data_IF_309626744189
#
_entry.id   IF_309626744189
#
_cell.length_a   1.000
_cell.length_b   1.000
_cell.length_c   1.000
_cell.angle_alpha   90.00
_cell.angle_beta   90.00
_cell.angle_gamma   90.00
#
_symmetry.space_group_name_H-M   'P 1'
#
loop_
_entity.id
_entity.type
_entity.pdbx_description
1 polymer ?
#
# COMPACT_ATOMS: atom_id res chain seq x y z
N UNK A 1 -2.61 -19.27 1.20
CA UNK A 1 -1.32 -17.80 1.48
C UNK A 1 -1.43 -17.18 2.72
N UNK A 2 -0.85 -17.48 3.26
CA UNK A 2 -1.53 -17.53 4.73
C UNK A 2 -0.95 -16.34 5.87
N UNK A 3 0.54 -15.39 5.37
CA UNK A 3 1.12 -13.99 5.58
C UNK A 3 1.79 -13.45 4.39
N UNK A 4 2.04 -12.53 4.52
CA UNK A 4 3.00 -11.74 3.79
C UNK A 4 3.89 -11.31 4.62
N UNK A 5 5.16 -10.64 3.81
CA UNK A 5 6.46 -9.76 4.65
C UNK A 5 5.67 -8.44 4.42
N UNK A 6 5.82 -7.54 5.71
CA UNK A 6 5.84 -6.23 5.44
C UNK A 6 7.00 -5.79 5.87
N UNK A 7 7.15 -4.67 5.23
CA UNK A 7 8.98 -3.91 5.50
C UNK A 7 8.59 -2.39 4.90
N UNK A 8 9.01 -1.52 6.47
CA UNK A 8 9.42 -0.02 6.12
C UNK A 8 10.79 -0.21 5.37
N UNK A 9 10.81 0.53 4.49
CA UNK A 9 11.73 0.89 3.44
C UNK A 9 12.89 1.58 4.28
N UNK A 10 12.46 3.09 5.39
CA UNK A 10 12.95 4.33 6.24
C UNK A 10 13.96 3.25 7.36
N UNK A 11 12.99 2.55 7.80
CA UNK A 11 13.63 1.90 9.03
C UNK A 11 14.28 0.62 9.10
N UNK A 12 13.96 -0.46 8.03
CA UNK A 12 13.96 -1.68 7.96
C UNK A 12 13.66 -2.68 8.99
N UNK A 13 12.39 -2.50 9.02
CA UNK A 13 11.63 -2.99 10.20
C UNK A 13 10.68 -4.05 9.55
N UNK A 14 10.86 -5.41 9.62
CA UNK A 14 10.33 -6.54 9.08
C UNK A 14 9.32 -7.39 10.24
N UNK A 15 7.71 -6.86 9.91
CA UNK A 15 7.01 -8.15 10.47
C UNK A 15 6.21 -8.89 8.93
N UNK A 16 5.93 -10.16 10.33
CA UNK A 16 4.92 -10.86 9.53
C UNK A 16 3.13 -10.43 9.75
N UNK A 17 3.04 -10.39 8.34
CA UNK A 17 1.29 -9.77 8.68
C UNK A 17 0.95 -11.16 8.12
N UNK A 18 0.12 -11.95 8.86
CA UNK A 18 -1.09 -13.14 8.99
C UNK A 18 -2.23 -12.31 7.95
N UNK A 19 -3.05 -12.99 7.23
CA UNK A 19 -4.20 -12.72 6.35
C UNK A 19 -5.32 -12.56 7.79
N UNK A 20 -5.16 -13.78 8.78
CA UNK A 20 -6.45 -13.51 9.98
C UNK A 20 -6.25 -11.87 10.70
N UNK A 21 -5.50 -10.61 10.38
CA UNK A 21 -5.49 -10.01 10.81
C UNK A 21 -6.40 -9.37 10.17
N UNK A 22 -6.83 -8.81 8.91
CA UNK A 22 -7.38 -8.45 8.13
C UNK A 22 -8.84 -8.85 7.92
N UNK A 23 -9.51 -8.21 8.44
CA UNK A 23 -11.45 -8.35 8.58
C UNK A 23 -11.60 -8.58 7.19
N UNK A 24 -12.38 -9.87 6.50
CA UNK A 24 -13.13 -9.99 5.40
C UNK A 24 -13.39 -8.71 4.75
N UNK A 25 -14.69 -8.27 5.87
CA UNK A 25 -15.39 -6.89 5.17
C UNK A 25 -14.23 -5.68 5.28
N UNK A 26 -13.04 -5.91 5.88
CA UNK A 26 -12.05 -4.56 5.74
C UNK A 26 -11.79 -4.56 4.08
N UNK A 27 -10.89 -6.19 3.96
CA UNK A 27 -10.48 -6.34 2.40
C UNK A 27 -11.43 -6.33 1.46
N UNK A 28 -13.01 -6.72 1.45
CA UNK A 28 -13.88 -6.08 0.72
C UNK A 28 -14.23 -4.79 0.31
N UNK A 29 -14.17 -4.04 1.39
CA UNK A 29 -14.17 -2.45 1.26
C UNK A 29 -13.34 -1.74 0.43
N UNK A 30 -11.39 -1.99 0.83
CA UNK A 30 -10.78 -1.80 0.46
C UNK A 30 -10.61 -2.27 -0.83
N UNK A 31 -11.00 -3.40 -1.36
CA UNK A 31 -11.13 -3.93 -2.73
C UNK A 31 -11.69 -2.88 -3.65
N UNK A 32 -13.18 -2.46 -3.23
CA UNK A 32 -13.91 -1.40 -4.03
C UNK A 32 -13.19 -0.04 -3.92
N UNK A 33 -12.41 0.35 -3.04
CA UNK A 33 -11.78 1.28 -2.96
C UNK A 33 -10.47 1.46 -4.39
N UNK A 34 -9.75 0.44 -4.06
CA UNK A 34 -8.51 0.16 -5.08
C UNK A 34 -9.00 -0.35 -6.65
N UNK A 35 -10.35 -0.65 -6.61
CA UNK A 35 -10.97 -0.58 -8.12
C UNK A 35 -11.22 0.72 -8.28
N UNK A 36 -11.40 1.78 -7.76
CA UNK A 36 -11.68 2.75 -8.46
C UNK A 36 -10.59 3.42 -8.65
N UNK A 37 -9.69 3.52 -7.60
CA UNK A 37 -8.34 4.31 -7.74
C UNK A 37 -7.42 3.31 -9.05
N UNK A 38 -7.54 1.75 -9.03
CA UNK A 38 -7.02 1.83 -10.07
C UNK A 38 -7.73 2.16 -11.76
N UNK A 39 -8.44 2.33 -11.52
CA UNK A 39 -9.69 2.62 -12.79
C UNK A 39 -9.52 4.43 -13.26
N UNK A 40 -9.39 5.41 -12.02
CA UNK A 40 -9.60 6.51 -12.38
C UNK A 40 -8.50 7.35 -12.20
N UNK A 41 -7.01 6.61 -11.84
CA UNK A 41 -5.67 7.00 -11.19
C UNK A 41 -5.82 7.15 -9.64
N UNK A 42 -6.86 7.57 -9.34
CA UNK A 42 -7.19 8.19 -7.33
C UNK A 42 -8.73 7.95 -7.06
N UNK A 43 -8.58 7.75 -5.88
CA UNK A 43 -9.87 7.62 -4.62
C UNK A 43 -9.88 8.12 -3.73
N UNK A 44 -10.87 8.61 -3.37
CA UNK A 44 -11.00 9.73 -1.87
C UNK A 44 -10.46 7.97 -0.66
N UNK A 45 -10.36 7.79 0.22
CA UNK A 45 -10.22 6.70 1.86
C UNK A 45 -11.13 7.13 2.42
N UNK A 46 -12.42 6.32 2.54
CA UNK A 46 -13.51 5.97 3.52
C UNK A 46 -12.61 5.72 4.91
N UNK A 47 -12.09 6.61 5.75
CA UNK A 47 -11.97 6.29 7.24
C UNK A 47 -13.31 6.24 8.06
N UNK A 48 -14.08 5.13 8.16
CA UNK A 48 -15.45 4.74 8.85
C UNK A 48 -15.81 5.89 10.03
N UNK A 49 -17.14 6.15 9.56
CA UNK A 49 -18.07 6.85 10.54
C UNK A 49 -17.44 8.40 11.59
N UNK A 50 -16.03 8.87 10.93
CA UNK A 50 -15.73 10.11 11.64
C UNK A 50 -16.53 11.15 11.65
N UNK A 51 -17.67 11.47 11.73
CA UNK A 51 -18.18 12.41 11.72
C UNK A 51 -18.25 13.65 10.33
N UNK A 52 -19.43 14.86 10.65
CA UNK A 52 -19.69 15.14 9.06
C UNK A 52 -19.03 15.91 8.21
N UNK A 53 -17.36 15.75 8.52
CA UNK A 53 -16.53 15.79 7.59
C UNK A 53 -15.23 15.24 7.59
N UNK A 54 -15.15 14.05 7.67
CA UNK A 54 -13.92 13.18 7.16
C UNK A 54 -12.47 14.12 6.34
N UNK A 55 -11.58 13.70 6.92
CA UNK A 55 -10.44 14.68 6.27
C UNK A 55 -10.29 13.32 5.43
N UNK A 56 -10.03 14.60 3.84
CA UNK A 56 -10.02 13.98 2.59
C UNK A 56 -8.73 13.23 2.13
N UNK A 57 -8.41 11.90 2.85
CA UNK A 57 -7.10 11.18 2.39
C UNK A 57 -7.88 10.54 0.84
N UNK A 58 -6.79 10.85 0.16
CA UNK A 58 -6.69 9.85 -1.16
C UNK A 58 -5.92 8.89 -1.35
N UNK A 59 -6.21 7.87 -2.02
CA UNK A 59 -4.72 6.89 -2.51
C UNK A 59 -4.68 6.48 -3.84
N UNK A 60 -3.89 7.05 -4.80
CA UNK A 60 -3.54 6.85 -5.99
C UNK A 60 -2.82 5.35 -6.21
N UNK A 61 -3.36 4.70 -7.13
CA UNK A 61 -2.60 3.31 -6.98
C UNK A 61 -2.34 3.35 -9.18
N UNK A 62 -1.53 2.23 -9.17
CA UNK A 62 -1.10 1.91 -10.75
C UNK A 62 -0.69 0.66 -10.53
N UNK A 63 -0.86 -0.76 -11.33
CA UNK A 63 -0.45 -1.76 -11.44
C UNK A 63 0.06 -2.06 -12.65
N UNK A 64 0.97 -3.14 -12.49
CA UNK A 64 1.57 -4.06 -13.85
C UNK A 64 1.51 -5.65 -13.25
N UNK A 65 0.82 -5.88 -13.82
CA UNK A 65 0.64 -7.60 -14.08
C UNK A 65 0.00 -7.94 -12.63
N UNK A 66 0.85 -8.77 -11.69
CA UNK A 66 0.75 -8.96 -10.25
C UNK A 66 1.14 -7.88 -9.33
N UNK A 67 1.94 -6.81 -9.42
CA UNK A 67 2.94 -5.82 -8.78
C UNK A 67 1.66 -4.28 -8.84
N UNK A 68 1.53 -3.84 -7.67
CA UNK A 68 1.24 -2.74 -7.42
C UNK A 68 1.75 -1.63 -6.70
N UNK A 69 1.41 -0.19 -7.27
CA UNK A 69 2.78 1.25 -6.48
C UNK A 69 1.18 1.68 -5.98
N UNK A 70 1.19 1.88 -4.90
CA UNK A 70 0.28 3.20 -3.84
C UNK A 70 0.93 4.30 -3.54
N UNK A 71 0.03 5.04 -3.75
CA UNK A 71 0.50 6.34 -2.53
C UNK A 71 -0.90 7.04 -2.13
N UNK A 72 -0.44 7.13 -0.42
CA UNK A 72 -1.61 7.49 0.17
C UNK A 72 -1.14 9.10 -0.04
N UNK A 73 -2.24 10.10 -0.07
CA UNK A 73 -2.09 11.87 0.59
C UNK A 73 -3.16 11.80 1.11
N UNK A 74 -2.43 12.95 2.28
CA UNK A 74 -3.26 13.73 2.97
C UNK A 74 -4.21 14.66 2.46
N UNK A 75 -5.54 15.30 2.79
CA UNK A 75 -5.98 16.43 2.29
C UNK A 75 -5.56 17.45 1.87
N UNK A 76 -4.43 18.01 2.29
CA UNK A 76 -3.60 18.72 1.43
C UNK A 76 -2.68 18.42 0.31
N UNK A 77 -3.02 17.14 -0.18
CA UNK A 77 -2.45 16.78 -1.23
C UNK A 77 -0.48 16.28 -1.04
N UNK A 78 0.19 16.21 0.11
CA UNK A 78 1.01 15.88 0.44
C UNK A 78 1.00 14.17 0.64
N UNK A 79 2.13 13.92 -0.20
CA UNK A 79 2.31 12.22 0.25
C UNK A 79 2.35 12.18 1.55
N UNK A 80 1.74 10.30 1.86
CA UNK A 80 2.08 10.08 3.33
C UNK A 80 2.94 9.01 3.22
N UNK A 81 2.90 8.25 2.56
CA UNK A 81 3.71 6.76 2.38
C UNK A 81 3.07 6.14 0.92
N UNK A 82 4.29 5.90 0.74
CA UNK A 82 4.53 5.38 -1.14
C UNK A 82 4.97 4.01 -0.60
N UNK A 83 4.10 2.73 -1.13
CA UNK A 83 4.11 1.30 -0.67
C UNK A 83 3.28 0.57 -2.47
N UNK A 84 4.42 -0.32 -2.25
CA UNK A 84 4.42 -1.42 -3.34
C UNK A 84 3.88 -3.04 -2.72
N UNK A 85 3.24 -3.70 -3.58
CA UNK A 85 3.02 -4.98 -2.79
C UNK A 85 3.22 -5.59 -4.40
N UNK A 86 3.86 -7.06 -3.80
CA UNK A 86 4.16 -7.43 -4.67
C UNK A 86 3.34 -9.40 -4.61
N UNK A 87 2.05 -9.38 -5.60
CA UNK A 87 2.12 -10.97 -5.29
C UNK A 87 2.52 -12.04 -6.11
N UNK A 88 3.71 -11.57 -6.70
CA UNK A 88 4.30 -12.82 -7.40
C UNK A 88 5.53 -12.19 -7.92
N UNK A 89 6.90 -13.40 -8.08
CA UNK A 89 7.78 -12.80 -8.74
C UNK A 89 8.19 -11.98 -9.55
N UNK A 90 7.43 -11.99 -10.71
CA UNK A 90 7.50 -11.29 -12.21
C UNK A 90 7.04 -9.67 -11.67
N UNK A 91 7.15 -8.68 -11.58
CA UNK A 91 7.74 -7.41 -11.40
C UNK A 91 8.16 -7.25 -9.74
N UNK A 92 8.30 -7.89 -9.28
CA UNK A 92 9.09 -7.98 -7.73
C UNK A 92 10.10 -6.98 -7.55
N UNK A 93 11.06 -7.57 -7.93
CA UNK A 93 12.27 -6.76 -8.28
C UNK A 93 12.15 -5.05 -8.73
N UNK A 94 11.50 -5.12 -9.86
CA UNK A 94 11.28 -3.62 -10.37
C UNK A 94 10.70 -2.82 -10.01
N UNK A 95 9.53 -3.13 -9.01
CA UNK A 95 8.53 -2.48 -8.16
C UNK A 95 9.36 -2.22 -7.13
N UNK A 96 10.28 -3.35 -6.59
CA UNK A 96 11.27 -2.89 -4.89
C UNK A 96 12.09 -2.08 -5.39
N UNK A 97 12.84 -1.79 -6.40
CA UNK A 97 13.96 -0.89 -6.81
C UNK A 97 13.07 0.48 -7.07
N UNK A 98 11.59 0.64 -7.67
CA UNK A 98 10.86 1.67 -7.93
C UNK A 98 10.52 2.71 -6.80
N UNK A 99 10.35 1.67 -5.16
CA UNK A 99 10.18 2.06 -3.72
C UNK A 99 11.55 3.05 -3.38
N UNK A 100 12.76 2.42 -4.13
CA UNK A 100 14.24 3.20 -4.06
C UNK A 100 14.72 4.19 -4.20
N UNK A 101 14.00 4.39 -5.70
CA UNK A 101 14.55 5.34 -6.62
C UNK A 101 14.48 7.36 -5.71
N UNK A 102 13.53 7.40 -5.07
CA UNK A 102 13.32 8.45 -4.49
C UNK A 102 13.94 8.88 -3.34
N UNK A 103 13.88 7.84 -2.72
CA UNK A 103 14.14 8.11 -0.93
C UNK A 103 15.28 8.32 -0.51
N UNK A 104 15.69 9.14 -0.04
CA UNK A 104 16.83 9.85 0.19
C UNK A 104 18.07 8.96 0.96
N UNK A 105 17.19 8.14 2.24
CA UNK A 105 17.71 7.12 3.26
C UNK A 105 16.74 6.14 3.42
N UNK A 106 17.53 4.78 2.91
CA UNK A 106 16.68 3.26 3.17
C UNK A 106 17.85 2.22 3.61
N UNK A 107 17.42 1.82 4.62
CA UNK A 107 17.78 0.83 5.91
C UNK A 107 18.03 -0.47 4.93
N UNK A 108 17.07 -0.30 3.85
CA UNK A 108 16.68 -1.67 3.19
C UNK A 108 17.45 -2.03 1.45
N UNK A 109 18.18 -2.45 1.09
CA UNK A 109 18.78 -2.37 -0.38
C UNK A 109 17.78 -2.71 -1.41
N UNK A 110 18.15 -1.74 -2.36
CA UNK A 110 17.57 -2.02 -3.69
C UNK A 110 17.64 -3.61 -4.54
N UNK A 111 18.79 -3.72 -4.38
CA UNK A 111 19.27 -4.81 -5.13
C UNK A 111 18.77 -6.39 -4.33
N UNK A 112 18.24 -5.96 -3.27
CA UNK A 112 18.11 -7.28 -2.42
C UNK A 112 16.70 -7.30 -2.10
N UNK A 113 15.33 -7.44 -2.75
CA UNK A 113 13.93 -7.36 -2.66
C UNK A 113 14.06 -8.96 -1.98
N UNK A 114 12.89 -8.57 -1.03
CA UNK A 114 12.40 -9.51 -0.28
C UNK A 114 11.33 -10.93 -1.08
N UNK A 115 11.20 -12.14 -0.51
CA UNK A 115 10.45 -13.34 -1.14
C UNK A 115 9.06 -12.66 -1.14
N UNK A 116 8.58 -13.16 -2.38
CA UNK A 116 7.32 -12.58 -2.61
C UNK A 116 6.15 -13.90 -1.76
N UNK A 117 4.97 -13.04 -1.55
CA UNK A 117 4.59 -11.85 -1.56
C UNK A 117 5.22 -10.86 -0.13
N UNK A 118 5.39 -9.54 -0.72
CA UNK A 118 5.52 -8.57 0.15
C UNK A 118 4.89 -7.21 0.25
N UNK A 119 4.95 -6.58 0.77
CA UNK A 119 4.35 -5.09 1.48
C UNK A 119 5.39 -4.32 1.87
N UNK A 120 6.02 -3.66 1.15
CA UNK A 120 7.13 -2.61 0.53
C UNK A 120 6.45 -1.28 0.86
N UNK A 121 6.85 -0.65 2.39
CA UNK A 121 6.31 0.69 2.73
C UNK A 121 7.66 1.87 2.91
N UNK A 122 7.38 2.91 1.88
CA UNK A 122 8.39 3.94 1.89
C UNK A 122 7.34 5.09 2.63
N UNK A 123 7.83 5.53 3.85
CA UNK A 123 7.65 6.79 4.27
C UNK A 123 7.85 7.75 3.98
N UNK A 124 6.89 8.91 3.89
CA UNK A 124 7.48 10.07 3.07
C UNK A 124 7.39 10.99 4.27
N UNK A 125 8.13 12.20 3.70
CA UNK A 125 8.69 12.94 4.96
C UNK A 125 7.59 13.81 5.74
N UNK A 126 6.71 14.48 4.60
CA UNK A 126 5.15 14.81 5.06
C UNK A 126 4.40 14.13 6.16
N UNK A 127 4.50 12.53 6.28
CA UNK A 127 3.99 11.90 7.54
C UNK A 127 4.13 12.75 8.98
N UNK A 128 4.94 13.01 8.89
CA UNK A 128 5.29 13.85 10.24
C UNK A 128 4.68 14.79 10.95
N UNK A 129 3.92 15.59 9.78
CA UNK A 129 2.90 16.70 9.79
C UNK A 129 1.33 16.04 10.72
N UNK A 130 1.11 14.69 10.32
CA UNK A 130 0.05 14.27 10.05
C UNK A 130 -0.18 12.88 11.28
N UNK A 131 -0.33 13.11 12.77
CA UNK A 131 -0.56 12.51 13.24
C UNK A 131 -1.51 11.56 13.73
N UNK A 132 -2.71 11.83 12.68
CA UNK A 132 -4.21 10.89 12.70
C UNK A 132 -3.23 9.85 11.55
N UNK A 133 -2.88 10.54 10.36
CA UNK A 133 -2.38 9.48 9.73
C UNK A 133 -2.09 8.16 10.16
N UNK A 134 -0.82 8.68 11.58
CA UNK A 134 0.06 7.50 11.68
C UNK A 134 -0.59 6.64 12.23
N UNK A 135 -2.02 6.64 13.02
CA UNK A 135 -2.71 5.65 13.84
C UNK A 135 -3.27 4.94 13.47
N UNK A 136 -3.66 4.50 11.54
CA UNK A 136 -4.07 3.73 11.09
C UNK A 136 -3.91 3.57 9.83
N UNK A 137 -2.91 4.16 9.27
CA UNK A 137 -1.89 3.90 7.77
C UNK A 137 -1.34 2.74 7.79
N UNK A 138 -0.43 2.06 8.71
CA UNK A 138 -0.31 0.79 8.87
C UNK A 138 -1.04 -0.41 9.04
N UNK A 139 -2.16 -0.07 9.53
CA UNK A 139 -3.48 -1.22 8.93
C UNK A 139 -3.65 -1.04 7.63
N UNK A 140 -4.45 -0.11 7.30
CA UNK A 140 -4.31 0.23 5.88
C UNK A 140 -4.18 -0.46 4.59
N UNK A 141 -2.58 -0.39 4.65
CA UNK A 141 -1.77 -1.12 3.74
C UNK A 141 -1.54 -2.15 4.23
N UNK A 142 -1.68 -2.61 5.04
CA UNK A 142 -2.31 -4.15 5.11
C UNK A 142 -3.12 -4.94 4.75
N UNK A 143 -4.37 -3.85 4.91
CA UNK A 143 -5.84 -4.46 4.51
C UNK A 143 -5.48 -3.96 2.65
N UNK A 144 -5.05 -3.18 2.17
CA UNK A 144 -5.09 -3.13 0.65
C UNK A 144 -4.25 -3.62 -0.07
N UNK A 145 -2.89 -4.36 1.07
CA UNK A 145 -2.11 -5.71 0.28
C UNK A 145 -2.84 -6.58 0.47
N UNK A 146 -3.50 -7.45 1.29
CA UNK A 146 -4.81 -8.54 0.99
C UNK A 146 -5.36 -7.99 0.30
N UNK A 147 -6.03 -6.93 -0.19
CA UNK A 147 -7.12 -6.98 -1.15
C UNK A 147 -6.85 -7.50 -2.27
N UNK A 148 -5.30 -6.66 -2.37
CA UNK A 148 -5.05 -7.01 -4.23
C UNK A 148 -4.30 -8.40 -4.11
N UNK A 149 -3.65 -9.25 -2.91
CA UNK A 149 -3.17 -10.49 -3.11
C UNK A 149 -4.62 -11.75 -3.31
N UNK A 150 -5.69 -11.38 -2.63
CA UNK A 150 -6.68 -11.80 -3.25
C UNK A 150 -7.35 -11.38 -4.53
N UNK A 151 -7.54 -10.44 -4.58
CA UNK A 151 -7.66 -10.65 -6.67
C UNK A 151 -7.52 -11.51 -7.12
N UNK A 152 -9.01 -12.06 -7.49
CA UNK A 152 -8.68 -13.06 -8.75
C UNK A 152 -8.07 -12.24 -10.08
N UNK A 153 -7.03 -12.47 -10.81
CA UNK A 153 -6.92 -12.13 -11.92
C UNK A 153 -7.89 -11.36 -12.83
N UNK A 154 -7.74 -10.46 -12.77
CA UNK A 154 -8.62 -9.90 -14.21
C UNK A 154 -7.87 -9.31 -14.90
N UNK A 155 -7.13 -10.75 -15.53
CA UNK A 155 -7.36 -10.44 -17.03
C UNK A 155 -8.25 -10.22 -17.86
N UNK A 156 -8.13 -8.40 -18.85
CA UNK A 156 -8.49 -7.99 -19.84
C UNK A 156 -7.98 -6.31 -20.13
N UNK A 157 -7.28 -6.11 -20.21
CA UNK A 157 -6.51 -4.84 -21.51
C UNK A 157 -7.97 -4.52 -21.56
N UNK A 158 -8.25 -3.23 -21.18
CA UNK A 158 -8.89 -2.49 -22.62
C UNK A 158 -8.19 -1.60 -23.04
#
# INVERSE_FOLDING_TARGET
MDSLVHITLNTGHRRQSPRSEATQLAVDSVAVELSRALRDGETSILLGNLTDAPPHYRLKASAVGSALLCTVFAPIGAPLVTFGIAKRSLHSAKLWELLHKTIDHAETSAERPPPTPWLGVRIEPTIALDLSAMSWLGDYERIVAWAWIERRGGGRRA
#
